data_IF_324034419738
#
_entry.id   IF_324034419738
#
_cell.length_a   1.000
_cell.length_b   1.000
_cell.length_c   1.000
_cell.angle_alpha   90.00
_cell.angle_beta   90.00
_cell.angle_gamma   90.00
#
_symmetry.space_group_name_H-M   'P 1'
#
loop_
_entity.id
_entity.type
_entity.pdbx_description
1 polymer ?
#
# COMPACT_ATOMS: atom_id res chain seq x y z
N UNK A 1 -7.23 36.48 14.37
CA UNK A 1 -6.26 35.40 14.52
C UNK A 1 -5.75 35.04 12.88
N UNK A 2 -4.45 35.26 13.34
CA UNK A 2 -3.36 35.53 12.04
C UNK A 2 -3.40 34.09 11.07
N UNK A 3 -4.00 33.65 9.93
CA UNK A 3 -3.98 32.88 9.11
C UNK A 3 -2.10 33.01 8.79
N UNK A 4 -1.44 32.04 9.47
CA UNK A 4 -0.12 31.82 8.93
C UNK A 4 -0.11 31.50 7.38
N UNK A 5 0.80 32.23 6.85
CA UNK A 5 1.04 31.81 5.27
C UNK A 5 2.26 30.67 5.02
N UNK A 6 1.44 30.03 4.84
CA UNK A 6 2.32 28.35 4.16
C UNK A 6 3.47 29.08 3.33
N UNK A 7 4.23 28.93 3.79
CA UNK A 7 5.70 29.70 2.61
C UNK A 7 5.55 28.59 1.54
N UNK A 8 5.36 28.96 0.44
CA UNK A 8 5.69 28.00 -0.90
C UNK A 8 6.82 27.21 -0.91
N UNK A 9 6.84 26.39 -0.78
CA UNK A 9 8.24 25.40 -0.62
C UNK A 9 8.81 25.46 -2.14
N UNK A 10 9.37 25.76 -2.43
CA UNK A 10 10.61 26.53 -4.02
C UNK A 10 10.41 25.22 -4.37
N UNK A 11 10.19 24.68 -5.82
CA UNK A 11 9.90 23.65 -6.42
C UNK A 11 10.87 23.23 -7.02
N UNK A 12 12.05 22.40 -6.59
CA UNK A 12 12.94 21.26 -7.06
C UNK A 12 13.30 21.39 -8.77
N UNK A 13 14.35 21.82 -9.38
CA UNK A 13 14.60 22.33 -10.41
C UNK A 13 14.23 20.74 -11.54
N UNK A 14 14.57 19.98 -10.83
CA UNK A 14 14.86 18.53 -11.30
C UNK A 14 13.17 17.88 -11.01
N UNK A 15 12.34 18.25 -10.28
CA UNK A 15 10.98 17.86 -10.33
C UNK A 15 10.01 17.81 -11.69
N UNK A 16 9.36 16.98 -11.90
CA UNK A 16 8.61 17.09 -13.22
C UNK A 16 7.40 17.77 -12.86
N UNK A 17 6.85 18.65 -13.93
CA UNK A 17 5.42 19.88 -13.76
C UNK A 17 4.22 18.76 -12.95
N UNK A 18 3.98 17.53 -13.28
CA UNK A 18 3.22 17.02 -12.87
C UNK A 18 2.60 16.49 -11.35
N UNK A 19 4.11 16.30 -10.81
CA UNK A 19 4.39 16.15 -9.28
C UNK A 19 4.14 17.02 -8.42
N UNK A 20 3.47 16.98 -7.56
CA UNK A 20 3.12 18.03 -6.38
C UNK A 20 3.89 18.36 -5.35
N UNK A 21 5.02 19.67 -5.39
CA UNK A 21 5.90 19.75 -4.50
C UNK A 21 6.08 19.79 -2.60
N UNK A 22 4.62 19.92 -2.38
CA UNK A 22 3.93 19.80 -1.23
C UNK A 22 3.49 18.76 -0.66
N UNK A 23 3.55 17.72 -1.63
CA UNK A 23 3.35 16.47 -1.23
C UNK A 23 4.88 15.20 -0.89
N UNK A 24 5.59 16.11 -2.30
CA UNK A 24 6.68 14.87 -2.45
C UNK A 24 7.88 16.37 -2.32
N UNK A 25 8.21 17.20 -0.96
CA UNK A 25 9.15 17.78 -0.85
C UNK A 25 10.30 17.09 -1.21
N UNK A 26 11.88 17.74 -1.20
CA UNK A 26 13.10 17.62 -1.61
C UNK A 26 13.59 16.81 -0.09
N UNK A 27 12.97 16.93 1.15
CA UNK A 27 13.30 16.00 1.97
C UNK A 27 12.56 14.37 1.69
N UNK A 28 10.80 14.46 1.64
CA UNK A 28 10.57 13.36 1.50
C UNK A 28 11.65 12.33 0.20
N UNK A 29 12.12 13.40 -0.92
CA UNK A 29 13.07 12.46 -2.04
C UNK A 29 14.09 11.96 -1.86
N UNK A 30 14.65 12.49 -0.56
CA UNK A 30 16.36 12.25 -0.17
C UNK A 30 15.87 10.83 1.04
N UNK A 31 14.78 10.96 1.54
CA UNK A 31 14.18 9.75 2.49
C UNK A 31 14.36 8.26 1.43
N UNK A 32 13.52 8.78 0.50
CA UNK A 32 12.76 7.61 -0.38
C UNK A 32 14.16 7.61 -1.24
N UNK A 33 15.38 8.02 -1.47
CA UNK A 33 16.65 7.56 -1.78
C UNK A 33 17.28 6.77 -0.91
N UNK A 34 17.59 7.32 -0.09
CA UNK A 34 18.26 6.82 1.03
C UNK A 34 17.31 4.94 1.58
N UNK A 35 16.06 4.96 1.43
CA UNK A 35 15.43 3.76 1.20
C UNK A 35 16.10 2.85 0.24
N UNK A 36 16.07 3.16 -0.62
CA UNK A 36 16.70 2.29 -1.47
C UNK A 36 17.98 1.86 -1.69
N UNK A 37 18.99 2.84 -1.15
CA UNK A 37 20.45 2.45 -0.41
C UNK A 37 20.22 1.17 0.01
N UNK A 38 19.40 1.49 1.47
CA UNK A 38 19.45 0.94 2.44
C UNK A 38 18.71 -1.01 1.89
N UNK A 39 17.52 -1.17 1.01
CA UNK A 39 17.23 -1.78 0.49
C UNK A 39 18.30 -2.44 -0.40
N UNK A 40 19.43 -1.84 -1.33
CA UNK A 40 20.12 -2.38 -1.84
C UNK A 40 21.66 -2.70 -1.05
N UNK A 41 21.70 -2.78 0.01
CA UNK A 41 22.06 -3.03 0.63
C UNK A 41 22.51 -4.48 0.87
N UNK A 42 23.19 -5.28 1.04
CA UNK A 42 23.62 -6.60 1.04
C UNK A 42 23.48 -6.95 2.71
N UNK A 43 21.91 -7.69 2.79
CA UNK A 43 21.63 -7.90 4.27
C UNK A 43 22.50 -9.19 4.02
N UNK A 44 23.42 -9.47 5.22
CA UNK A 44 24.22 -10.62 5.11
C UNK A 44 23.18 -11.57 5.49
N UNK A 45 22.54 -12.43 4.60
CA UNK A 45 21.71 -13.13 5.44
C UNK A 45 20.56 -13.23 4.47
N UNK A 46 20.41 -13.42 3.37
CA UNK A 46 19.30 -13.92 2.45
C UNK A 46 17.91 -13.27 1.88
N UNK A 47 18.55 -11.90 1.70
CA UNK A 47 16.89 -11.33 0.92
C UNK A 47 17.03 -11.06 -0.73
N UNK A 48 17.26 -12.57 -1.05
CA UNK A 48 16.41 -13.18 -1.86
C UNK A 48 15.24 -13.63 -1.60
N UNK A 49 14.76 -13.14 -1.55
CA UNK A 49 12.93 -13.30 -1.28
C UNK A 49 12.27 -12.80 -2.32
N UNK A 50 12.97 -13.62 -3.87
CA UNK A 50 11.69 -13.58 -4.64
C UNK A 50 10.63 -14.79 -4.40
N UNK A 51 9.29 -14.87 -4.21
CA UNK A 51 8.74 -15.96 -4.24
C UNK A 51 8.84 -16.47 -5.33
N UNK A 52 9.74 -17.78 -5.42
CA UNK A 52 10.18 -18.76 -6.07
C UNK A 52 9.29 -19.62 -6.26
N UNK A 53 7.87 -19.48 -7.40
CA UNK A 53 7.22 -20.59 -7.67
C UNK A 53 7.91 -21.57 -8.69
N UNK A 54 7.63 -22.79 -8.19
CA UNK A 54 8.59 -24.08 -9.22
C UNK A 54 6.92 -23.81 -10.05
N UNK A 55 6.92 -23.32 -11.16
CA UNK A 55 6.03 -24.19 -11.74
C UNK A 55 6.54 -24.18 -13.57
N UNK A 56 6.34 -25.45 -14.11
CA UNK A 56 6.10 -25.41 -15.63
C UNK A 56 6.04 -24.27 -16.11
N UNK A 57 7.51 -23.90 -16.77
CA UNK A 57 7.03 -22.75 -17.46
C UNK A 57 8.39 -22.26 -18.52
N UNK A 58 8.06 -21.41 -19.47
CA UNK A 58 9.03 -21.22 -20.69
C UNK A 58 9.93 -20.45 -19.53
N UNK A 59 10.61 -19.97 -18.83
CA UNK A 59 11.71 -19.03 -18.10
C UNK A 59 12.89 -19.29 -18.15
N UNK A 60 13.56 -18.15 -18.42
CA UNK A 60 14.98 -17.84 -19.14
C UNK A 60 15.92 -18.62 -17.63
N UNK A 61 15.75 -18.38 -16.58
CA UNK A 61 16.74 -19.10 -15.32
C UNK A 61 16.14 -20.39 -15.17
N UNK A 62 17.93 -21.28 -15.17
CA UNK A 62 17.95 -22.12 -14.51
C UNK A 62 17.61 -22.67 -13.27
N UNK A 63 16.91 -23.60 -12.48
CA UNK A 63 16.49 -23.14 -10.87
C UNK A 63 17.44 -24.48 -10.24
N UNK A 64 16.98 -26.13 -11.39
CA UNK A 64 17.26 -27.19 -10.83
C UNK A 64 17.08 -28.63 -11.43
N UNK A 65 17.55 -29.37 -11.82
CA UNK A 65 17.29 -30.81 -12.27
C UNK A 65 16.66 -31.99 -11.55
N UNK A 66 15.37 -32.44 -11.66
CA UNK A 66 14.68 -33.38 -11.48
C UNK A 66 14.80 -34.39 -12.37
N UNK A 67 14.71 -35.63 -12.04
CA UNK A 67 14.38 -37.01 -12.25
C UNK A 67 13.30 -36.87 -13.31
N UNK A 68 13.49 -37.51 -14.78
CA UNK A 68 12.19 -37.41 -15.67
C UNK A 68 11.44 -38.81 -15.11
N UNK A 69 10.01 -37.91 -15.02
CA UNK A 69 8.57 -38.95 -15.27
C UNK A 69 8.00 -39.31 -16.16
N UNK A 70 7.10 -40.52 -15.83
CA UNK A 70 6.69 -40.94 -17.61
C UNK A 70 5.59 -40.03 -17.62
N UNK A 71 5.08 -39.06 -18.54
CA UNK A 71 4.18 -37.47 -18.83
C UNK A 71 4.90 -36.34 -18.85
N UNK A 72 6.12 -36.05 -18.41
CA UNK A 72 7.29 -35.15 -18.41
C UNK A 72 7.34 -34.53 -19.56
N UNK A 73 7.58 -33.06 -19.94
CA UNK A 73 7.86 -32.56 -21.57
C UNK A 73 9.36 -33.49 -21.95
N UNK A 74 9.10 -33.68 -23.17
CA UNK A 74 10.41 -34.18 -23.73
C UNK A 74 11.31 -32.91 -24.05
N UNK A 75 10.72 -32.12 -24.38
CA UNK A 75 11.55 -30.54 -24.82
C UNK A 75 12.04 -30.11 -23.59
N UNK A 76 11.84 -30.54 -22.20
CA UNK A 76 12.76 -29.91 -21.10
C UNK A 76 13.70 -31.17 -20.78
N UNK A 77 13.69 -32.04 -21.54
CA UNK A 77 14.97 -32.71 -21.22
C UNK A 77 16.19 -32.14 -21.34
N UNK A 78 17.60 -32.48 -20.83
CA UNK A 78 18.76 -32.03 -20.80
C UNK A 78 19.52 -33.28 -21.70
N UNK A 79 19.58 -33.04 -22.67
CA UNK A 79 20.35 -34.10 -23.44
C UNK A 79 22.11 -34.17 -23.61
N UNK A 80 22.48 -33.37 -22.89
CA UNK A 80 23.48 -32.78 -22.47
C UNK A 80 24.32 -33.83 -21.24
N UNK A 81 23.44 -34.05 -20.06
CA UNK A 81 23.14 -34.54 -19.08
C UNK A 81 23.37 -36.08 -19.38
N UNK A 82 22.32 -36.12 -20.07
CA UNK A 82 21.62 -37.27 -20.41
C UNK A 82 23.09 -38.13 -21.34
N UNK A 83 23.63 -37.32 -21.88
CA UNK A 83 25.16 -38.01 -22.77
C UNK A 83 26.08 -38.36 -21.67
N UNK A 84 26.48 -38.11 -21.07
CA UNK A 84 27.08 -37.62 -19.27
C UNK A 84 26.49 -38.94 -18.75
N UNK A 85 25.82 -38.98 -18.27
CA UNK A 85 25.06 -39.35 -16.56
C UNK A 85 24.19 -40.86 -17.06
N UNK A 86 23.74 -40.50 -18.49
CA UNK A 86 22.76 -42.28 -19.13
C UNK A 86 21.54 -42.01 -17.84
N UNK A 87 20.95 -40.77 -17.69
CA UNK A 87 20.01 -40.74 -16.24
C UNK A 87 18.85 -39.26 -17.02
N UNK A 88 17.68 -39.47 -17.20
CA UNK A 88 17.17 -38.43 -17.98
C UNK A 88 16.38 -37.61 -16.69
N UNK A 89 16.75 -36.30 -16.97
CA UNK A 89 16.61 -34.59 -16.14
C UNK A 89 15.89 -34.16 -17.09
N UNK A 90 15.00 -33.35 -16.37
CA UNK A 90 14.42 -32.36 -16.61
C UNK A 90 14.64 -31.37 -15.88
N UNK A 91 14.89 -30.21 -16.60
CA UNK A 91 15.28 -28.87 -16.55
C UNK A 91 14.23 -27.94 -15.38
N UNK A 92 14.48 -27.75 -14.71
CA UNK A 92 13.27 -26.61 -13.57
C UNK A 92 13.59 -25.21 -14.27
N UNK A 93 13.05 -24.40 -14.74
CA UNK A 93 12.81 -23.60 -14.52
C UNK A 93 12.51 -22.31 -13.42
N UNK A 94 13.01 -21.46 -12.76
CA UNK A 94 12.37 -20.83 -12.07
C UNK A 94 11.11 -19.39 -13.01
N UNK A 95 10.19 -19.62 -12.96
CA UNK A 95 9.27 -18.75 -12.97
C UNK A 95 8.73 -17.64 -12.51
N UNK A 96 9.99 -16.44 -12.51
CA UNK A 96 9.25 -15.32 -11.85
C UNK A 96 8.13 -15.00 -12.14
N UNK A 97 7.31 -15.42 -11.16
CA UNK A 97 5.90 -14.23 -11.12
C UNK A 97 5.89 -12.81 -10.94
N UNK A 98 5.51 -12.51 -12.07
CA UNK A 98 5.33 -10.81 -12.09
C UNK A 98 3.99 -10.29 -10.97
N UNK A 99 4.82 -10.29 -9.79
CA UNK A 99 3.78 -9.41 -8.72
C UNK A 99 3.30 -7.98 -9.16
N UNK A 100 1.90 -8.12 -9.11
CA UNK A 100 1.43 -6.93 -9.10
C UNK A 100 1.21 -5.98 -8.06
N UNK A 101 1.27 -5.33 -7.36
CA UNK A 101 0.93 -4.42 -5.96
C UNK A 101 0.11 -3.14 -6.70
N UNK A 102 -0.97 -3.64 -5.90
CA UNK A 102 -2.01 -2.48 -6.35
C UNK A 102 -2.46 -1.37 -4.72
N UNK A 103 -1.71 -0.34 -5.34
CA UNK A 103 -2.71 0.65 -3.99
C UNK A 103 -4.01 1.19 -4.14
N UNK A 104 -4.80 0.71 -3.49
CA UNK A 104 -5.71 1.60 -3.40
C UNK A 104 -5.92 2.73 -2.32
N UNK A 105 -6.35 3.59 -2.67
CA UNK A 105 -5.76 4.90 -1.78
C UNK A 105 -7.44 5.59 -1.70
N UNK A 106 -7.85 5.66 -0.37
CA UNK A 106 -9.20 6.55 0.07
C UNK A 106 -9.07 7.93 -0.31
N UNK A 107 -9.81 8.51 -1.03
CA UNK A 107 -10.24 9.87 -1.29
C UNK A 107 -11.50 10.45 -0.84
N UNK A 108 -11.73 10.07 0.03
CA UNK A 108 -12.86 10.69 0.96
C UNK A 108 -13.05 11.20 1.58
N UNK A 109 -13.89 12.57 1.41
CA UNK A 109 -13.76 13.77 2.22
C UNK A 109 -12.85 13.91 3.94
N UNK A 110 -12.99 12.65 4.98
CA UNK A 110 -12.44 12.07 5.62
C UNK A 110 -10.90 12.02 5.87
N UNK A 111 -10.34 11.66 4.87
CA UNK A 111 -9.16 11.70 4.45
C UNK A 111 -8.39 12.95 4.14
N UNK A 112 -9.17 14.20 3.56
CA UNK A 112 -8.77 15.88 3.58
C UNK A 112 -7.98 15.94 5.10
N UNK A 113 -8.53 15.57 6.06
CA UNK A 113 -8.49 15.81 7.81
C UNK A 113 -7.42 15.61 8.48
N UNK A 114 -7.22 16.40 9.43
CA UNK A 114 -5.56 15.94 10.66
C UNK A 114 -4.60 16.81 10.22
N UNK A 115 -3.38 16.82 11.03
CA UNK A 115 -2.16 17.03 10.84
C UNK A 115 -1.17 16.68 11.28
N UNK A 116 -0.24 15.99 10.15
CA UNK A 116 -0.48 15.93 8.86
C UNK A 116 -1.66 15.72 8.03
N UNK A 117 -1.93 16.04 6.81
CA UNK A 117 -3.40 15.58 6.01
C UNK A 117 -2.90 13.79 5.83
N UNK A 118 -4.04 13.21 6.10
CA UNK A 118 -4.27 11.64 5.97
C UNK A 118 -4.51 11.23 4.64
N UNK A 119 -4.56 12.08 3.29
CA UNK A 119 -4.16 11.66 2.17
C UNK A 119 -3.16 12.15 1.54
N UNK A 120 -2.36 13.30 1.97
CA UNK A 120 -0.86 13.36 1.71
C UNK A 120 0.08 12.02 1.96
N UNK A 121 -0.68 11.80 3.70
CA UNK A 121 0.50 11.00 4.27
C UNK A 121 0.26 9.39 3.22
N UNK A 122 -1.01 8.85 3.19
CA UNK A 122 -1.41 8.09 2.16
C UNK A 122 -0.22 7.96 0.87
N UNK A 123 -0.42 9.12 0.36
CA UNK A 123 0.40 9.31 -1.00
C UNK A 123 1.67 8.88 -0.81
N UNK A 124 2.28 9.11 0.36
CA UNK A 124 3.73 9.42 0.41
C UNK A 124 4.26 8.00 1.01
N UNK A 125 3.07 7.29 1.83
CA UNK A 125 3.35 5.84 2.07
C UNK A 125 3.29 4.64 0.52
N UNK A 126 2.38 5.43 0.15
CA UNK A 126 2.27 4.85 -1.48
C UNK A 126 3.61 4.52 -2.21
N UNK A 127 4.21 6.14 -2.17
CA UNK A 127 5.27 6.56 -2.77
C UNK A 127 6.35 5.25 -2.68
N UNK A 128 6.38 5.60 -1.39
CA UNK A 128 7.61 5.10 -0.68
C UNK A 128 7.39 3.41 -1.40
N UNK A 129 6.62 2.76 -0.78
CA UNK A 129 6.14 1.56 -1.15
C UNK A 129 6.54 1.05 -2.27
N UNK A 130 5.58 1.60 -3.24
CA UNK A 130 5.22 1.67 -4.72
C UNK A 130 6.83 1.41 -5.23
N UNK A 131 7.75 2.42 -4.59
CA UNK A 131 9.10 2.43 -5.29
C UNK A 131 9.94 1.57 -5.08
N UNK A 132 9.57 0.66 -3.90
CA UNK A 132 9.85 -0.58 -3.67
C UNK A 132 9.77 -1.57 -4.61
N UNK A 133 8.39 -1.52 -5.10
CA UNK A 133 7.95 -2.27 -5.59
C UNK A 133 8.28 -2.36 -7.36
N UNK A 134 8.43 -1.13 -7.76
CA UNK A 134 9.42 -0.81 -8.70
C UNK A 134 10.58 -1.07 -9.02
N UNK A 135 11.70 -0.76 -7.94
CA UNK A 135 12.92 -1.43 -7.90
C UNK A 135 13.36 -2.76 -8.12
N UNK A 136 11.83 -3.38 -7.44
CA UNK A 136 12.07 -5.16 -7.10
C UNK A 136 11.72 -5.60 -8.95
N UNK A 137 11.03 -5.01 -9.83
CA UNK A 137 10.72 -4.90 -11.20
C UNK A 137 9.25 -5.63 -11.10
N UNK A 138 8.47 -5.57 -9.91
CA UNK A 138 6.95 -5.60 -9.97
C UNK A 138 6.33 -4.70 -10.89
N UNK A 139 5.15 -4.86 -11.31
CA UNK A 139 4.12 -3.95 -11.37
C UNK A 139 3.51 -3.10 -10.37
N UNK A 140 3.20 -1.88 -10.67
CA UNK A 140 2.72 -1.15 -9.74
C UNK A 140 1.59 -0.36 -10.08
N UNK A 141 0.76 -0.65 -9.92
CA UNK A 141 -0.75 0.42 -9.97
C UNK A 141 -1.30 1.03 -8.78
N UNK A 142 -1.86 2.22 -9.14
CA UNK A 142 -2.35 2.88 -8.09
C UNK A 142 -3.78 3.23 -8.77
N UNK A 143 -4.65 3.22 -7.13
CA UNK A 143 -6.20 3.49 -7.69
C UNK A 143 -6.74 4.64 -6.41
N UNK A 144 -7.34 5.32 -6.51
CA UNK A 144 -8.16 6.55 -5.92
C UNK A 144 -9.36 6.15 -5.68
N UNK A 145 -9.69 5.70 -4.65
CA UNK A 145 -11.32 5.09 -4.32
C UNK A 145 -11.81 6.23 -3.88
N UNK A 146 -13.09 6.55 -5.25
CA UNK A 146 -13.96 7.83 -5.01
C UNK A 146 -15.41 8.14 -5.23
N UNK A 147 -16.40 8.44 -4.37
CA UNK A 147 -17.81 8.21 -4.80
C UNK A 147 -18.29 6.72 -4.60
N UNK A 148 -18.15 6.11 -5.76
CA UNK A 148 -18.86 4.46 -6.65
C UNK A 148 -17.80 3.46 -7.32
N UNK A 149 -16.66 4.18 -7.26
CA UNK A 149 -15.43 3.69 -8.80
C UNK A 149 -14.33 3.96 -8.18
N UNK A 150 -13.28 3.33 -8.55
CA UNK A 150 -11.84 3.17 -8.25
C UNK A 150 -11.25 3.80 -9.59
N UNK A 151 -10.57 4.67 -9.93
CA UNK A 151 -9.88 5.89 -10.65
C UNK A 151 -8.58 5.42 -10.92
N UNK A 152 -8.07 4.05 -11.38
CA UNK A 152 -6.84 3.43 -12.17
C UNK A 152 -6.48 3.92 -12.57
N UNK A 153 -4.88 3.93 -12.55
CA UNK A 153 -3.83 4.35 -13.52
C UNK A 153 -3.40 3.46 -14.31
N UNK A 154 -2.15 3.30 -14.97
CA UNK A 154 -1.71 2.51 -15.84
C UNK A 154 -0.62 1.76 -15.11
N UNK A 155 -0.22 0.61 -15.30
CA UNK A 155 0.57 -0.31 -14.67
C UNK A 155 2.20 0.26 -15.25
N UNK A 156 3.06 0.32 -13.98
CA UNK A 156 4.15 0.87 -13.90
C UNK A 156 5.02 0.00 -13.78
N UNK A 157 5.94 -0.12 -14.48
CA UNK A 157 7.29 -1.51 -14.24
C UNK A 157 8.68 -0.74 -14.45
N UNK A 158 9.70 -0.98 -13.58
CA UNK A 158 11.34 -0.49 -12.97
C UNK A 158 11.59 0.56 -12.65
N UNK A 159 12.33 0.89 -12.19
CA UNK A 159 12.64 2.08 -11.27
C UNK A 159 12.83 3.45 -11.52
N UNK A 160 13.03 3.20 -13.38
CA UNK A 160 13.00 4.51 -13.71
C UNK A 160 11.24 5.48 -13.97
N UNK A 161 10.17 4.51 -13.90
CA UNK A 161 9.55 4.99 -13.55
C UNK A 161 8.57 5.60 -12.29
N UNK A 162 9.72 5.62 -11.64
CA UNK A 162 9.38 7.03 -9.71
C UNK A 162 8.85 8.01 -10.40
N UNK A 163 9.13 9.03 -11.22
CA UNK A 163 8.71 10.13 -11.07
C UNK A 163 7.24 9.87 -12.04
N UNK A 164 6.98 9.03 -12.72
CA UNK A 164 5.45 8.57 -12.89
C UNK A 164 4.20 8.43 -11.68
N UNK A 165 5.48 7.78 -11.18
CA UNK A 165 4.09 6.78 -9.76
C UNK A 165 3.78 8.35 -9.26
N UNK A 166 5.05 9.34 -8.43
CA UNK A 166 4.82 10.40 -8.00
C UNK A 166 3.73 11.13 -8.41
N UNK A 167 4.04 11.19 -9.77
CA UNK A 167 3.00 12.14 -10.94
C UNK A 167 1.52 11.58 -10.73
N UNK A 168 1.13 10.28 -10.62
CA UNK A 168 -0.02 9.55 -10.70
C UNK A 168 -0.61 9.81 -9.24
N UNK A 169 0.13 9.63 -8.09
CA UNK A 169 -0.05 9.79 -6.90
C UNK A 169 -0.48 11.43 -6.30
N UNK A 170 0.14 12.54 -6.97
CA UNK A 170 -0.01 13.64 -7.07
C UNK A 170 -1.54 13.99 -7.37
N UNK A 171 -1.70 13.14 -8.59
CA UNK A 171 -3.39 13.59 -9.51
C UNK A 171 -4.61 12.93 -8.56
N UNK A 172 -4.14 12.78 -7.49
CA UNK A 172 -5.27 12.22 -6.48
C UNK A 172 -5.85 13.32 -5.64
N UNK A 173 -6.80 13.91 -5.89
CA UNK A 173 -7.51 14.34 -5.14
C UNK A 173 -8.86 14.12 -4.12
N UNK A 174 -9.00 14.78 -3.60
CA UNK A 174 -10.37 14.54 -2.97
C UNK A 174 -11.55 14.41 -3.32
N UNK A 175 -12.45 13.26 -3.08
CA UNK A 175 -13.65 13.09 -3.28
C UNK A 175 -14.88 14.30 -3.29
N UNK A 176 -14.87 14.91 -4.43
CA UNK A 176 -16.53 15.92 -4.33
C UNK A 176 -17.89 15.02 -4.50
N UNK A 177 -18.20 14.83 -2.45
CA UNK A 177 -19.51 14.50 -2.12
C UNK A 177 -19.09 12.86 -1.71
N UNK A 178 -20.46 12.46 -1.36
CA UNK A 178 -20.10 11.45 0.24
C UNK A 178 -19.50 9.90 -0.66
N UNK A 179 -18.61 9.19 -0.58
CA UNK A 179 -17.63 8.09 -0.67
C UNK A 179 -18.36 7.14 -0.38
N UNK A 180 -18.33 5.90 -0.87
CA UNK A 180 -19.01 4.77 -1.04
C UNK A 180 -17.93 3.76 -1.21
N UNK A 181 -17.10 3.46 -0.25
CA UNK A 181 -16.22 2.68 -0.40
C UNK A 181 -15.85 1.50 -0.44
N UNK A 182 -16.94 0.93 -0.05
CA UNK A 182 -17.65 -0.55 -0.71
C UNK A 182 -17.40 -1.00 -1.95
N UNK A 183 -18.40 0.33 -2.63
CA UNK A 183 -18.61 0.12 -4.07
C UNK A 183 -17.41 0.47 -5.21
N UNK A 184 -16.04 1.74 -4.64
CA UNK A 184 -15.49 1.68 -4.77
C UNK A 184 -14.23 0.54 -4.83
N UNK A 185 -14.00 -0.26 -3.81
CA UNK A 185 -13.36 -1.13 -3.29
C UNK A 185 -13.58 -2.63 -4.63
N UNK A 186 -15.02 -2.88 -4.53
CA UNK A 186 -15.44 -3.77 -5.06
C UNK A 186 -15.07 -3.11 -6.65
N UNK A 187 -15.56 -2.49 -7.34
CA UNK A 187 -14.92 -1.83 -8.82
C UNK A 187 -13.67 -2.20 -8.76
N UNK A 188 -12.65 -1.53 -8.31
CA UNK A 188 -11.28 -1.94 -7.90
C UNK A 188 -11.06 -3.44 -8.08
N UNK A 189 -11.16 -4.04 -7.46
CA UNK A 189 -10.95 -5.72 -7.27
C UNK A 189 -11.23 -5.90 -8.73
N UNK A 190 -12.83 -6.22 -8.63
CA UNK A 190 -12.73 -6.45 -10.47
C UNK A 190 -12.46 -6.39 -11.59
N UNK A 191 -10.92 -5.16 -11.25
CA UNK A 191 -10.65 -4.35 -12.11
C UNK A 191 -8.78 -5.56 -12.05
N UNK A 192 -8.24 -6.25 -10.96
CA UNK A 192 -7.49 -6.82 -10.49
C UNK A 192 -7.71 -7.97 -11.71
N UNK A 193 -6.25 -7.94 -11.74
CA UNK A 193 -6.02 -9.84 -13.41
C UNK A 193 -4.69 -10.18 -12.31
N UNK A 194 -5.11 -11.20 -12.59
CA UNK A 194 -3.94 -12.36 -11.95
C UNK A 194 -3.94 -11.90 -10.15
N UNK A 195 -2.64 -12.94 -9.72
CA UNK A 195 -2.28 -12.88 -8.20
C UNK A 195 -1.70 -11.95 -7.84
N UNK A 196 -1.48 -10.91 -6.94
CA UNK A 196 -1.13 -10.24 -6.65
C UNK A 196 -1.27 -9.44 -5.18
N UNK A 197 -0.47 -8.59 -5.02
CA UNK A 197 -0.60 -7.44 -2.83
C UNK A 197 -1.53 -6.54 -3.79
N UNK A 198 -2.47 -6.30 -3.00
CA UNK A 198 -3.75 -5.24 -2.69
C UNK A 198 -3.27 -4.26 -1.00
N UNK A 199 -2.78 -3.19 -1.48
CA UNK A 199 -2.45 -2.62 -0.27
C UNK A 199 -3.75 -1.38 -0.65
N UNK A 200 -4.60 -1.75 0.90
CA UNK A 200 -5.53 -0.48 0.92
C UNK A 200 -4.85 0.49 2.04
N UNK A 201 -5.14 1.56 1.87
CA UNK A 201 -5.08 2.65 2.76
C UNK A 201 -6.02 3.93 3.05
N UNK A 202 -6.65 3.75 4.04
CA UNK A 202 -7.34 4.52 4.18
C UNK A 202 -7.68 4.86 5.86
N UNK A 203 -8.54 5.75 6.18
CA UNK A 203 -8.82 6.30 7.89
C UNK A 203 -9.76 5.15 8.12
N UNK A 204 -10.20 3.77 7.25
CA UNK A 204 -11.80 2.91 7.43
C UNK A 204 -12.96 3.40 8.45
N UNK A 205 -13.28 4.81 8.24
CA UNK A 205 -14.15 5.52 8.89
C UNK A 205 -15.80 5.30 7.97
N UNK A 206 -15.54 4.72 7.02
CA UNK A 206 -16.98 4.43 6.19
C UNK A 206 -17.33 3.33 7.08
N UNK A 207 -18.55 3.16 7.22
CA UNK A 207 -19.39 2.42 8.17
C UNK A 207 -19.32 0.87 7.26
N UNK A 208 -19.02 0.44 6.03
CA UNK A 208 -18.60 -0.85 5.34
C UNK A 208 -17.27 -1.23 5.16
N UNK A 209 -16.57 -0.84 5.97
CA UNK A 209 -14.72 -0.97 5.78
C UNK A 209 -14.94 -2.13 5.82
N UNK A 210 -15.69 -2.79 7.00
CA UNK A 210 -15.42 -4.38 7.50
C UNK A 210 -15.66 -5.51 6.60
N UNK A 211 -16.48 -4.80 5.41
CA UNK A 211 -17.27 -5.50 4.09
C UNK A 211 -16.09 -5.44 3.62
N UNK A 212 -15.30 -3.68 3.17
CA UNK A 212 -14.19 -3.78 2.22
C UNK A 212 -13.08 -4.95 2.63
N UNK A 213 -12.54 -5.09 3.84
CA UNK A 213 -11.41 -5.94 4.03
C UNK A 213 -11.82 -7.44 3.75
N UNK A 214 -13.01 -7.84 3.98
CA UNK A 214 -13.51 -9.25 3.70
C UNK A 214 -13.71 -9.39 2.11
N UNK A 215 -14.10 -8.56 1.13
CA UNK A 215 -13.80 -8.44 -0.35
C UNK A 215 -12.75 -8.66 -0.76
N UNK A 216 -11.42 -7.19 -0.59
CA UNK A 216 -10.62 -7.45 -1.04
C UNK A 216 -9.45 -8.41 -0.65
N UNK A 217 -9.75 -9.23 0.39
CA UNK A 217 -9.23 -10.37 0.77
C UNK A 217 -9.44 -11.49 0.05
N UNK A 218 -10.46 -11.59 -0.71
CA UNK A 218 -10.42 -12.98 -0.94
C UNK A 218 -9.58 -12.82 -2.80
N UNK A 219 -9.08 -13.96 -3.04
CA UNK A 219 -7.90 -14.07 -4.44
C UNK A 219 -6.50 -13.25 -4.21
N UNK A 220 -6.57 -12.15 -3.12
CA UNK A 220 -5.18 -11.59 -3.23
C UNK A 220 -4.36 -11.52 -1.90
N UNK A 221 -3.44 -11.06 -1.63
CA UNK A 221 -3.05 -10.30 -0.28
C UNK A 221 -3.16 -9.34 -0.55
N UNK A 222 -4.25 -8.92 1.26
CA UNK A 222 -4.07 -7.75 1.71
C UNK A 222 -3.37 -7.45 2.33
N UNK A 223 -2.85 -6.02 2.47
CA UNK A 223 -2.18 -5.42 3.37
C UNK A 223 -3.54 -4.09 3.71
N UNK A 224 -3.66 -3.82 4.61
CA UNK A 224 -4.54 -2.26 5.05
C UNK A 224 -3.60 -1.53 5.85
N UNK A 225 -3.45 -0.27 5.23
CA UNK A 225 -2.71 0.57 5.83
C UNK A 225 -3.54 1.32 6.78
N UNK A 226 -3.94 1.57 8.09
CA UNK A 226 -4.67 2.35 8.49
C UNK A 226 -4.15 3.80 9.29
N UNK A 227 -4.98 4.38 8.60
CA UNK A 227 -4.28 6.17 8.56
C UNK A 227 -5.56 6.67 9.42
N UNK A 228 -4.43 7.34 10.49
CA UNK A 228 -5.21 8.17 11.35
C UNK A 228 -4.28 9.16 11.72
N UNK A 229 -4.89 10.45 11.84
CA UNK A 229 -4.21 11.33 12.92
C UNK A 229 -4.27 11.89 14.07
N UNK A 230 -2.66 12.23 14.39
CA UNK A 230 -2.82 12.58 16.09
C UNK A 230 -3.95 13.14 16.80
N UNK A 231 -4.49 14.33 16.19
CA UNK A 231 -6.03 14.45 16.74
C UNK A 231 -7.16 13.41 16.53
N UNK A 232 -7.01 12.45 15.92
CA UNK A 232 -8.06 11.49 16.20
C UNK A 232 -7.57 10.41 16.74
N UNK A 233 -6.16 10.22 17.07
CA UNK A 233 -5.41 9.50 18.56
C UNK A 233 -5.99 10.39 19.27
N UNK A 234 -5.39 11.26 20.10
CA UNK A 234 -5.35 11.96 21.14
C UNK A 234 -5.99 13.51 21.11
N UNK A 235 -7.38 13.88 21.12
CA UNK A 235 -7.88 14.69 20.61
C UNK A 235 -7.79 15.55 21.67
N UNK A 236 -7.27 17.01 21.70
CA UNK A 236 -7.17 18.06 22.79
C UNK A 236 -8.78 18.62 22.53
N UNK A 237 -9.50 18.64 22.82
CA UNK A 237 -10.94 19.50 22.97
C UNK A 237 -11.10 18.94 24.38
N UNK A 238 -12.45 20.41 24.42
CA UNK A 238 -12.64 20.77 26.05
C UNK A 238 -13.85 21.65 25.76
N UNK A 239 -14.80 21.18 26.68
CA UNK A 239 -16.09 22.13 26.55
C UNK A 239 -17.20 21.81 25.54
N UNK A 240 -18.16 22.79 25.14
CA UNK A 240 -19.02 22.46 24.30
C UNK A 240 -18.66 22.80 22.86
N UNK A 241 -19.07 22.00 22.07
CA UNK A 241 -18.89 21.95 20.79
C UNK A 241 -19.66 21.50 19.71
N UNK A 242 -19.29 22.06 18.70
CA UNK A 242 -20.40 21.16 17.36
C UNK A 242 -19.56 20.39 16.48
N UNK A 243 -19.34 19.30 16.70
CA UNK A 243 -19.15 18.49 15.41
C UNK A 243 -19.32 17.94 14.27
N UNK A 244 -19.13 18.21 13.42
CA UNK A 244 -19.47 18.28 11.82
C UNK A 244 -18.46 16.97 11.16
N UNK A 245 -20.01 16.17 10.42
CA UNK A 245 -19.46 15.43 9.77
C UNK A 245 -18.48 15.78 8.43
N UNK A 246 -17.52 15.47 7.64
CA UNK A 246 -17.31 15.64 6.79
C UNK A 246 -17.24 15.15 5.71
N UNK A 247 -18.27 14.01 5.63
CA UNK A 247 -18.67 13.44 4.21
C UNK A 247 -20.50 13.97 4.32
N UNK A 248 -20.66 14.75 5.17
CA UNK A 248 -21.84 14.62 4.92
C UNK A 248 -22.83 16.05 5.35
N UNK A 249 -22.18 16.62 6.30
CA UNK A 249 -21.68 18.34 6.72
C UNK A 249 -22.98 18.16 7.64
N UNK A 250 -23.78 16.97 8.30
CA UNK A 250 -24.57 17.00 9.14
C UNK A 250 -23.42 17.22 11.05
N UNK A 251 -24.30 17.81 11.52
CA UNK A 251 -23.49 18.50 12.96
C UNK A 251 -24.21 17.71 14.54
N UNK A 252 -23.65 17.42 15.01
CA UNK A 252 -23.92 17.23 16.49
C UNK A 252 -23.48 17.81 17.33
N UNK A 253 -24.35 18.74 18.56
CA UNK A 253 -23.42 19.25 19.64
C UNK A 253 -23.40 18.45 20.55
N UNK A 254 -22.22 18.61 21.26
CA UNK A 254 -21.57 17.38 22.24
C UNK A 254 -20.91 18.50 22.94
N UNK A 255 -20.94 18.41 24.62
CA UNK A 255 -20.00 18.95 25.41
C UNK A 255 -18.74 17.64 26.05
N UNK A 256 -17.65 18.19 26.05
CA UNK A 256 -16.39 16.92 25.75
C UNK A 256 -15.87 17.42 27.25
N UNK A 257 -15.93 16.47 28.07
CA UNK A 257 -15.07 16.48 29.31
C UNK A 257 -14.17 15.20 28.94
N UNK A 258 -13.24 15.14 30.21
CA UNK A 258 -12.23 13.33 30.54
C UNK A 258 -13.02 12.35 30.33
N UNK A 259 -14.03 12.40 30.61
CA UNK A 259 -15.19 11.09 30.70
C UNK A 259 -15.69 10.92 29.27
N UNK A 260 -15.85 11.71 28.66
CA UNK A 260 -16.00 11.55 27.33
C UNK A 260 -14.58 11.33 26.31
N UNK A 261 -13.56 12.35 26.65
CA UNK A 261 -12.49 11.76 26.10
C UNK A 261 -11.87 10.17 26.05
N UNK A 262 -11.91 9.59 27.78
CA UNK A 262 -11.84 8.45 27.92
C UNK A 262 -12.40 7.25 27.22
N UNK A 263 -13.97 7.76 27.29
CA UNK A 263 -14.70 7.03 26.39
C UNK A 263 -14.48 7.01 25.12
N UNK A 264 -13.97 7.88 24.34
CA UNK A 264 -14.02 7.79 23.05
C UNK A 264 -12.44 6.69 22.67
N UNK A 265 -11.37 6.92 23.55
CA UNK A 265 -10.23 6.47 23.42
C UNK A 265 -9.93 4.98 23.66
N UNK A 266 -10.89 4.01 24.47
CA UNK A 266 -11.76 2.95 24.70
C UNK A 266 -12.26 2.81 23.63
N UNK A 267 -13.33 3.52 22.63
CA UNK A 267 -13.93 3.20 21.81
C UNK A 267 -12.91 3.15 20.44
N UNK A 268 -12.01 3.86 20.14
CA UNK A 268 -10.86 3.50 19.34
C UNK A 268 -10.28 2.47 19.16
N UNK A 269 -10.02 2.33 20.28
CA UNK A 269 -8.99 1.34 20.44
C UNK A 269 -9.77 -0.10 20.41
N UNK A 270 -10.88 0.01 20.95
CA UNK A 270 -12.08 -1.63 20.61
C UNK A 270 -11.91 -1.43 19.35
N UNK A 271 -12.45 -0.78 18.14
CA UNK A 271 -12.54 -0.46 16.61
C UNK A 271 -11.25 -0.51 16.35
N UNK A 272 -9.83 0.20 16.62
CA UNK A 272 -8.87 -0.64 15.80
C UNK A 272 -8.62 -2.05 15.82
N UNK A 273 -8.71 -2.73 17.55
CA UNK A 273 -8.65 -3.55 17.40
C UNK A 273 -9.36 -5.14 16.85
N UNK A 274 -10.91 -4.48 16.62
CA UNK A 274 -11.95 -5.16 15.66
C UNK A 274 -11.47 -5.06 14.44
N UNK A 275 -10.71 -4.34 13.62
CA UNK A 275 -10.07 -4.45 12.46
C UNK A 275 -9.01 -5.13 12.34
N UNK A 276 -8.22 -5.04 13.40
CA UNK A 276 -6.57 -6.18 13.11
C UNK A 276 -7.05 -7.50 13.36
N UNK A 277 -8.63 -8.02 14.35
CA UNK A 277 -9.17 -9.57 14.46
C UNK A 277 -9.34 -9.43 13.05
N UNK A 278 -10.26 -8.90 12.53
CA UNK A 278 -10.82 -9.34 11.27
C UNK A 278 -9.62 -9.16 10.21
N UNK A 279 -9.01 -8.58 9.94
CA UNK A 279 -7.56 -8.77 9.18
C UNK A 279 -7.05 -9.86 9.36
N UNK A 280 -6.52 -10.24 10.55
CA UNK A 280 -5.74 -11.72 11.19
C UNK A 280 -6.93 -12.68 10.59
N UNK A 281 -8.24 -12.62 10.47
CA UNK A 281 -9.55 -14.04 10.27
C UNK A 281 -9.08 -14.08 9.00
N UNK A 282 -8.96 -13.29 7.63
CA UNK A 282 -8.45 -13.26 6.42
C UNK A 282 -7.49 -13.38 5.91
N UNK A 283 -6.37 -13.53 6.78
CA UNK A 283 -5.11 -13.80 6.42
C UNK A 283 -4.65 -12.64 5.65
N UNK A 284 -4.85 -11.26 5.86
CA UNK A 284 -4.80 -9.72 5.74
C UNK A 284 -3.35 -9.38 6.24
N UNK A 285 -2.61 -8.33 6.46
CA UNK A 285 -1.53 -7.46 7.37
C UNK A 285 -2.56 -6.59 7.18
N UNK A 286 -2.34 -5.60 8.76
CA UNK A 286 -3.07 -4.80 9.50
C UNK A 286 -2.18 -4.11 10.12
N UNK A 287 -1.98 -2.32 9.21
CA UNK A 287 -1.04 -2.17 10.34
C UNK A 287 -1.36 -0.52 10.30
N UNK A 288 -1.51 -0.28 11.63
CA UNK A 288 -2.07 1.05 12.26
C UNK A 288 -0.98 2.32 12.00
N UNK A 289 -1.22 3.46 11.51
CA UNK A 289 -0.25 4.64 10.92
C UNK A 289 -0.84 5.66 11.15
N UNK A 290 -0.61 6.26 12.46
CA UNK A 290 -0.19 7.49 13.09
C UNK A 290 0.39 8.38 11.50
N UNK A 291 -0.06 9.48 11.30
CA UNK A 291 0.18 10.86 10.07
C UNK A 291 1.72 11.19 10.75
N UNK A 292 1.89 11.37 11.62
CA UNK A 292 3.16 12.16 12.17
C UNK A 292 4.47 11.22 12.54
N UNK A 293 4.09 9.47 11.74
CA UNK A 293 4.92 8.51 12.15
C UNK A 293 6.20 9.00 10.87
N UNK A 294 7.45 9.13 11.09
CA UNK A 294 8.38 8.96 10.05
C UNK A 294 8.08 7.74 9.40
N UNK A 295 7.84 8.21 7.63
CA UNK A 295 7.99 7.13 7.17
C UNK A 295 8.93 6.01 6.75
N UNK A 296 10.50 6.43 7.34
CA UNK A 296 11.42 5.48 7.39
C UNK A 296 11.20 4.32 8.28
N UNK A 297 10.47 4.66 9.38
CA UNK A 297 10.13 3.93 10.35
C UNK A 297 8.71 2.76 10.12
N UNK A 298 7.68 3.73 9.15
CA UNK A 298 6.97 3.22 8.87
C UNK A 298 7.42 2.22 7.46
N UNK A 299 8.45 2.22 6.96
CA UNK A 299 8.79 0.97 5.93
C UNK A 299 9.85 -0.16 6.49
N UNK A 300 10.32 0.34 7.19
CA UNK A 300 11.57 -0.54 8.15
C UNK A 300 10.80 -1.34 9.13
N UNK A 301 10.54 -0.73 9.94
CA UNK A 301 10.20 -1.90 11.31
C UNK A 301 9.01 -2.30 11.03
N UNK A 302 8.02 -1.75 10.78
CA UNK A 302 6.53 -2.26 10.78
C UNK A 302 6.32 -3.18 9.58
N UNK A 303 6.77 -2.83 8.37
CA UNK A 303 6.60 -3.77 7.15
C UNK A 303 7.75 -4.87 7.57
N UNK A 304 9.00 -4.85 7.95
CA UNK A 304 10.17 -6.01 8.19
C UNK A 304 9.22 -6.77 9.29
N UNK A 305 8.65 -6.16 10.57
CA UNK A 305 8.20 -6.55 11.49
C UNK A 305 7.23 -7.85 11.34
N UNK A 306 6.07 -7.37 10.01
CA UNK A 306 5.53 -8.25 9.70
C UNK A 306 5.64 -9.07 8.21
N UNK A 307 6.63 -9.40 8.12
CA UNK A 307 7.11 -9.95 7.03
C UNK A 307 6.18 -9.92 5.89
N UNK A 308 5.93 -8.45 5.41
CA UNK A 308 5.31 -7.61 4.36
C UNK A 308 6.09 -7.20 3.12
N UNK A 309 7.31 -6.83 3.53
CA UNK A 309 8.48 -6.97 2.38
C UNK A 309 9.41 -7.97 3.17
N UNK A 310 9.70 -9.10 2.37
CA UNK A 310 10.43 -10.81 2.51
C UNK A 310 11.66 -10.28 2.71
#
# INVERSE_FOLDING_TARGET
MTVGRVTATARPAFLPSEVDPTVFDEAFLRQLERLLLLLKAPVRGGLKGGRRSVKRGQSVEFADYRDYSLGDDLRQLDWNVYARLERLFVKLFVEEEDVTVTFLIDASASMAAGQPDKLQFAKRAAAALGYIGLASEDRVVVAALAGRTARRQSALRGSGRVFRLLANLSAIAVADGPTDLLAAARHAAAQLTGRGVVVLISDLLDPSADRVIRDLGTGSELIVLHVLSPQELDPVLEGDMRLVDAETGDGIDVTVDLATLDGYKARLAAWKDGFAELARKRRASYVDLPTDLPLAELVFAELRRRRVLG
#
